data_IF_137348775131
#
_entry.id   IF_137348775131
#
_cell.length_a   1.000
_cell.length_b   1.000
_cell.length_c   1.000
_cell.angle_alpha   90.00
_cell.angle_beta   90.00
_cell.angle_gamma   90.00
#
_symmetry.space_group_name_H-M   'P 1'
#
loop_
_entity.id
_entity.type
_entity.pdbx_description
1 polymer ?
#
# COMPACT_ATOMS: atom_id res chain seq x y z
N UNK A 1 9.22 16.91 21.41
CA UNK A 1 10.12 16.46 20.44
C UNK A 1 10.08 16.93 19.66
N UNK A 2 11.54 17.69 18.87
CA UNK A 2 11.53 18.12 17.58
C UNK A 2 10.95 17.57 16.57
N UNK A 3 10.46 18.60 15.65
CA UNK A 3 9.68 18.68 14.42
C UNK A 3 10.33 17.65 13.37
N UNK A 4 11.54 17.44 13.45
CA UNK A 4 12.43 16.44 12.64
C UNK A 4 12.61 14.94 12.90
N UNK A 5 12.44 15.29 14.53
CA UNK A 5 12.33 13.58 14.92
C UNK A 5 10.43 12.74 14.86
N UNK A 6 9.97 14.23 15.08
CA UNK A 6 8.27 14.00 14.55
C UNK A 6 8.40 13.31 13.08
N UNK A 7 8.73 14.05 12.36
CA UNK A 7 8.73 13.55 10.90
C UNK A 7 9.52 11.73 10.50
N UNK A 8 10.44 12.20 11.43
CA UNK A 8 11.15 10.94 10.99
C UNK A 8 10.39 9.35 11.47
N UNK A 9 9.93 9.73 12.77
CA UNK A 9 8.57 8.56 13.12
C UNK A 9 7.64 8.71 12.27
N UNK A 10 6.99 9.67 12.07
CA UNK A 10 5.75 9.42 11.10
C UNK A 10 6.56 8.65 9.53
N UNK A 11 7.75 9.12 9.31
CA UNK A 11 7.63 8.48 7.97
C UNK A 11 8.10 6.58 8.30
N UNK A 12 8.42 6.61 9.30
CA UNK A 12 9.26 4.93 9.78
C UNK A 12 7.79 4.45 9.77
N UNK A 13 6.49 4.93 10.49
CA UNK A 13 5.74 4.28 10.66
C UNK A 13 4.75 4.08 9.02
N UNK A 14 5.06 4.87 8.51
CA UNK A 14 4.23 4.95 7.06
C UNK A 14 5.03 3.65 6.26
N UNK A 15 6.24 3.63 5.99
CA UNK A 15 7.18 2.46 5.83
C UNK A 15 6.65 1.14 6.67
N UNK A 16 6.46 1.28 7.60
CA UNK A 16 5.80 -0.05 8.27
C UNK A 16 3.88 -0.19 7.83
N UNK A 17 3.47 0.30 7.62
CA UNK A 17 2.13 0.44 7.43
C UNK A 17 1.87 0.31 5.83
N UNK A 18 2.56 0.33 4.67
CA UNK A 18 2.78 -0.08 3.78
C UNK A 18 3.52 -1.76 3.77
N UNK A 19 3.77 -1.79 4.33
CA UNK A 19 4.36 -3.48 4.85
C UNK A 19 3.24 -4.08 4.67
N UNK A 20 2.07 -3.86 5.35
CA UNK A 20 0.77 -4.34 6.15
C UNK A 20 0.15 -3.99 5.00
N UNK A 21 -0.05 -2.90 4.10
CA UNK A 21 -0.88 -2.93 2.84
C UNK A 21 -0.33 -4.18 1.75
N UNK A 22 1.07 -4.86 1.69
CA UNK A 22 1.38 -5.49 1.38
C UNK A 22 1.35 -6.98 1.34
N UNK A 23 1.06 -7.50 2.98
CA UNK A 23 0.67 -8.77 3.19
C UNK A 23 -1.19 -8.85 2.80
N UNK A 24 -2.03 -7.64 2.95
CA UNK A 24 -3.38 -7.90 2.68
C UNK A 24 -3.02 -8.08 0.87
N UNK A 25 -2.45 -7.98 0.22
CA UNK A 25 -2.20 -7.82 -1.35
C UNK A 25 -2.35 -9.14 -1.54
N UNK A 26 -1.27 -9.67 -0.76
CA UNK A 26 -0.94 -11.48 -0.65
C UNK A 26 -1.71 -12.22 0.02
N UNK A 27 -2.53 -11.85 1.22
CA UNK A 27 -3.62 -12.91 1.08
C UNK A 27 -4.92 -12.49 0.27
N UNK A 28 -5.03 -11.36 -0.16
CA UNK A 28 -6.01 -10.58 -1.02
C UNK A 28 -5.92 -12.05 -2.66
N UNK A 29 -4.51 -12.13 -2.72
CA UNK A 29 -3.97 -13.33 -4.04
C UNK A 29 -3.93 -14.43 -3.80
N UNK A 30 -4.01 -14.56 -2.60
CA UNK A 30 -4.35 -16.09 -2.41
C UNK A 30 -5.65 -16.68 -1.97
N UNK A 31 -7.01 -15.90 -1.81
CA UNK A 31 -7.78 -16.05 -1.50
C UNK A 31 -8.80 -16.30 -3.03
N UNK A 32 -8.17 -14.97 -3.94
CA UNK A 32 -8.23 -14.90 -5.88
C UNK A 32 -7.75 -15.86 -6.35
N UNK A 33 -6.68 -16.94 -5.94
CA UNK A 33 -6.21 -18.23 -6.92
C UNK A 33 -6.82 -19.56 -6.21
N UNK A 34 -6.89 -19.23 -4.83
CA UNK A 34 -8.10 -20.19 -4.05
C UNK A 34 -9.41 -20.55 -4.45
N UNK A 35 -10.21 -19.32 -4.93
CA UNK A 35 -11.60 -19.55 -5.68
C UNK A 35 -11.54 -19.74 -6.95
N UNK A 36 -10.99 -19.30 -7.91
CA UNK A 36 -10.18 -19.70 -9.18
C UNK A 36 -10.13 -20.97 -9.21
N UNK A 37 -9.28 -21.63 -8.89
CA UNK A 37 -9.31 -23.06 -8.49
C UNK A 37 -10.41 -23.80 -8.18
N UNK A 38 -11.03 -23.05 -6.77
CA UNK A 38 -12.17 -24.28 -6.71
C UNK A 38 -13.50 -23.99 -8.12
N UNK A 39 -13.43 -22.96 -8.52
CA UNK A 39 -14.65 -22.79 -10.04
C UNK A 39 -13.85 -23.56 -11.09
N UNK A 40 -13.03 -23.78 -11.45
CA UNK A 40 -12.12 -24.59 -12.18
C UNK A 40 -12.56 -26.52 -12.04
N UNK A 41 -12.20 -26.45 -10.75
CA UNK A 41 -12.85 -27.63 -9.81
C UNK A 41 -13.71 -28.09 -9.92
N UNK A 42 -14.84 -27.19 -10.05
CA UNK A 42 -16.29 -27.74 -9.98
C UNK A 42 -16.97 -27.37 -10.86
N UNK A 43 -16.62 -26.65 -11.86
CA UNK A 43 -17.45 -25.74 -13.12
C UNK A 43 -16.47 -26.56 -14.27
N UNK A 44 -18.11 -27.32 -14.99
CA UNK A 44 -16.83 -28.09 -16.28
C UNK A 44 -16.86 -27.69 -17.53
N UNK A 45 -17.95 -26.14 -17.87
CA UNK A 45 -17.77 -25.27 -18.73
C UNK A 45 -18.28 -24.11 -17.83
N UNK A 46 -16.88 -23.30 -17.04
CA UNK A 46 -17.10 -21.91 -16.86
C UNK A 46 -17.62 -20.97 -17.23
N UNK A 47 -18.77 -19.86 -17.63
CA UNK A 47 -18.78 -18.84 -17.97
C UNK A 47 -18.28 -17.99 -16.85
N UNK A 48 -16.93 -16.88 -17.39
CA UNK A 48 -16.43 -16.19 -17.03
C UNK A 48 -16.69 -14.60 -17.40
N UNK A 49 -16.40 -13.50 -16.63
CA UNK A 49 -15.85 -12.32 -16.80
C UNK A 49 -14.59 -12.06 -15.83
N UNK A 50 -13.46 -12.11 -16.51
CA UNK A 50 -12.47 -11.39 -15.18
C UNK A 50 -12.11 -11.56 -13.68
N UNK A 51 -12.11 -12.82 -13.97
CA UNK A 51 -12.51 -14.34 -12.74
C UNK A 51 -13.78 -14.09 -11.72
N UNK A 52 -14.66 -13.59 -12.09
CA UNK A 52 -16.18 -13.66 -11.40
C UNK A 52 -17.17 -14.61 -12.29
N UNK A 53 -16.91 -15.68 -11.75
CA UNK A 53 -18.21 -17.12 -12.64
C UNK A 53 -19.19 -16.29 -12.46
N UNK A 54 -20.05 -16.05 -13.75
CA UNK A 54 -21.57 -15.62 -13.68
C UNK A 54 -23.08 -16.72 -13.91
N UNK A 55 -22.28 -17.91 -14.12
CA UNK A 55 -22.67 -19.33 -14.41
C UNK A 55 -22.91 -20.01 -12.81
N UNK A 56 -23.89 -20.06 -12.25
CA UNK A 56 -23.91 -20.32 -10.90
C UNK A 56 -24.91 -21.67 -11.14
N UNK A 57 -23.98 -22.81 -11.30
CA UNK A 57 -24.27 -24.01 -11.36
C UNK A 57 -25.34 -24.10 -9.52
N UNK A 58 -25.97 -24.48 -9.40
CA UNK A 58 -26.47 -24.45 -7.95
C UNK A 58 -25.67 -25.43 -6.47
N UNK A 59 -24.79 -25.82 -6.83
CA UNK A 59 -23.64 -25.93 -5.74
C UNK A 59 -23.08 -25.11 -4.96
N UNK A 60 -23.10 -25.91 -3.90
CA UNK A 60 -23.10 -24.65 -2.74
C UNK A 60 -20.87 -24.09 -2.71
N UNK A 61 -20.06 -25.48 -3.97
CA UNK A 61 -19.07 -25.15 -4.10
C UNK A 61 -18.97 -24.11 -5.24
N UNK A 62 -19.83 -24.13 -5.80
CA UNK A 62 -19.33 -22.94 -6.45
C UNK A 62 -19.91 -21.36 -6.14
N UNK A 63 -20.77 -21.08 -5.54
CA UNK A 63 -21.32 -20.37 -4.21
C UNK A 63 -19.30 -19.95 -3.62
N UNK A 64 -18.67 -21.01 -2.80
CA UNK A 64 -17.87 -20.98 -2.42
C UNK A 64 -16.72 -19.89 -3.19
N UNK A 65 -16.42 -20.80 -4.43
CA UNK A 65 -15.44 -19.98 -5.27
C UNK A 65 -15.50 -18.71 -5.51
N UNK A 66 -17.16 -18.04 -5.72
CA UNK A 66 -17.54 -16.64 -6.18
C UNK A 66 -17.17 -16.10 -5.04
N UNK A 67 -17.42 -16.64 -3.43
CA UNK A 67 -17.07 -15.68 -2.44
C UNK A 67 -15.73 -15.54 -2.40
N UNK A 68 -15.12 -16.15 -2.10
CA UNK A 68 -13.22 -16.42 -2.33
C UNK A 68 -12.50 -15.27 -3.82
N UNK A 69 -13.52 -15.63 -5.01
CA UNK A 69 -12.60 -14.34 -5.65
C UNK A 69 -13.16 -13.16 -5.43
N UNK A 70 -14.18 -12.87 -5.31
CA UNK A 70 -14.77 -11.19 -4.69
C UNK A 70 -13.99 -10.85 -3.59
N UNK A 71 -13.74 -11.92 -2.57
CA UNK A 71 -12.91 -11.74 -0.92
C UNK A 71 -11.28 -10.98 -1.90
N UNK A 72 -11.07 -11.85 -2.46
CA UNK A 72 -9.46 -11.46 -3.20
C UNK A 72 -9.77 -10.69 -4.08
N UNK A 73 -10.43 -10.49 -4.76
CA UNK A 73 -10.65 -8.51 -5.63
C UNK A 73 -10.69 -7.98 -4.52
N UNK A 74 -11.93 -7.72 -3.32
CA UNK A 74 -11.84 -6.42 -2.60
C UNK A 74 -10.45 -6.32 -1.59
N UNK A 75 -9.46 -7.30 -1.65
CA UNK A 75 -8.71 -7.80 -0.39
C UNK A 75 -7.59 -6.57 -1.80
N UNK A 76 -7.33 -7.03 -2.45
CA UNK A 76 -6.43 -6.66 -3.86
C UNK A 76 -6.43 -5.31 -4.01
N UNK A 77 -7.95 -4.90 -3.83
CA UNK A 77 -7.82 -3.34 -4.67
C UNK A 77 -7.68 -2.25 -3.17
N UNK A 78 -8.36 -3.26 -2.14
CA UNK A 78 -7.76 -2.41 -0.88
C UNK A 78 -6.46 -2.44 -0.74
N UNK A 79 -5.81 -3.40 -0.57
CA UNK A 79 -4.45 -3.41 -0.28
C UNK A 79 -3.37 -2.32 -1.18
N UNK A 80 -3.71 -2.40 -2.72
CA UNK A 80 -3.27 -1.41 -3.76
C UNK A 80 -3.43 0.32 -3.59
N UNK A 81 -4.59 0.05 -2.99
CA UNK A 81 -5.00 1.46 -2.32
C UNK A 81 -4.47 2.11 -0.81
N UNK A 82 -4.32 1.36 -0.17
CA UNK A 82 -3.29 1.41 1.24
C UNK A 82 -2.08 1.69 0.92
N UNK A 83 -1.24 0.56 -0.28
CA UNK A 83 -0.02 0.95 -0.55
C UNK A 83 0.24 2.76 -1.23
N UNK A 84 -0.24 2.77 -2.02
CA UNK A 84 -0.69 4.12 -3.02
C UNK A 84 -0.44 5.20 -1.52
N UNK A 85 -1.61 5.13 -0.63
CA UNK A 85 -1.65 6.08 0.14
C UNK A 85 -0.38 6.25 0.89
N UNK A 86 -0.06 5.80 1.58
CA UNK A 86 1.25 5.04 2.59
C UNK A 86 2.73 5.44 1.73
N UNK A 87 2.72 4.97 0.35
CA UNK A 87 3.66 5.40 -0.35
C UNK A 87 4.15 7.11 -0.51
N UNK A 88 2.14 7.45 -0.58
CA UNK A 88 2.81 9.03 -0.96
C UNK A 88 3.02 9.90 0.47
N UNK A 89 2.18 9.31 1.42
CA UNK A 89 2.41 9.54 2.63
C UNK A 89 3.55 9.85 3.32
N UNK A 90 4.40 8.85 2.88
CA UNK A 90 6.09 8.63 3.07
C UNK A 90 6.53 10.04 2.46
N UNK A 91 6.12 9.72 0.99
CA UNK A 91 7.11 10.82 0.09
C UNK A 91 6.76 12.46 0.64
N UNK A 92 5.67 12.75 1.23
CA UNK A 92 5.26 14.05 1.64
C UNK A 92 6.12 14.14 3.00
N UNK A 93 6.05 13.43 3.85
CA UNK A 93 6.82 13.34 5.38
C UNK A 93 8.55 13.63 5.05
N UNK A 94 9.12 13.13 3.97
CA UNK A 94 10.28 12.48 3.59
C UNK A 94 10.64 13.84 2.73
N UNK A 95 9.91 14.85 1.77
CA UNK A 95 10.05 15.62 1.60
C UNK A 95 10.06 16.97 2.00
N UNK A 96 9.01 16.95 3.31
CA UNK A 96 9.29 18.01 4.29
C UNK A 96 10.30 18.30 5.01
N UNK A 97 10.64 16.66 5.65
CA UNK A 97 12.21 16.49 6.19
C UNK A 97 13.45 17.26 5.67
N UNK A 98 13.44 17.00 4.04
CA UNK A 98 14.59 18.02 3.32
C UNK A 98 14.82 19.31 3.01
N UNK A 99 13.58 19.69 2.96
CA UNK A 99 13.15 21.62 3.09
C UNK A 99 13.59 21.70 4.61
N UNK A 100 12.88 21.23 5.88
CA UNK A 100 13.63 21.71 7.08
C UNK A 100 15.34 21.61 7.06
N UNK A 101 15.90 20.51 6.52
CA UNK A 101 17.38 20.37 6.63
C UNK A 101 18.28 21.33 5.64
N UNK A 102 17.25 21.24 4.51
CA UNK A 102 18.40 22.56 3.57
C UNK A 102 17.59 24.10 3.96
N UNK A 103 16.62 24.17 4.59
CA UNK A 103 16.49 25.84 5.48
C UNK A 103 17.52 25.99 6.71
N UNK A 104 18.05 24.82 7.25
CA UNK A 104 18.38 24.85 8.77
C UNK A 104 20.16 24.96 8.17
N UNK A 105 20.78 24.42 7.27
CA UNK A 105 21.75 24.66 6.45
C UNK A 105 22.26 25.59 5.88
N UNK A 106 21.19 26.34 5.19
CA UNK A 106 21.33 27.49 4.14
C UNK A 106 21.87 28.72 5.83
N UNK A 107 20.85 29.03 6.33
CA UNK A 107 20.77 29.75 7.84
C UNK A 107 22.31 29.23 8.57
N UNK A 108 22.97 27.95 8.53
CA UNK A 108 24.20 27.73 8.89
C UNK A 108 24.85 28.86 7.81
N UNK A 109 25.46 28.50 6.61
CA UNK A 109 26.00 29.23 5.70
C UNK A 109 25.96 30.39 5.97
N UNK A 110 24.77 31.25 5.84
CA UNK A 110 24.74 32.68 6.14
C UNK A 110 25.05 33.02 7.40
N UNK A 111 25.08 32.59 8.46
CA UNK A 111 25.79 32.63 9.55
C UNK A 111 27.59 32.70 9.51
N UNK A 112 27.86 31.35 9.10
CA UNK A 112 28.98 31.12 8.73
C UNK A 112 30.07 32.15 7.75
N UNK A 113 29.42 33.07 6.48
CA UNK A 113 29.39 34.38 5.66
C UNK A 113 29.83 35.65 6.79
N UNK A 114 28.80 35.72 7.48
CA UNK A 114 28.22 37.15 8.24
C UNK A 114 29.61 37.02 9.33
N UNK A 115 29.95 35.61 9.87
CA UNK A 115 31.34 36.01 10.66
C UNK A 115 32.58 35.61 10.49
N UNK A 116 32.92 35.34 8.70
CA UNK A 116 34.29 35.48 7.81
C UNK A 116 34.20 37.22 7.42
N UNK A 117 32.97 37.64 7.69
CA UNK A 117 33.06 39.09 7.11
C UNK A 117 33.52 40.31 8.37
N UNK A 118 33.30 39.83 9.68
CA UNK A 118 33.53 40.52 10.55
C UNK A 118 34.83 40.38 11.00
N UNK A 119 35.71 39.60 10.89
CA UNK A 119 36.95 39.56 10.84
C UNK A 119 37.77 40.53 10.10
#
# INVERSE_FOLDING_TARGET
MSLRDYLHEKAEESRHNETIGYFIIIIGSIFLVGGVIVTIVVSENPQWFLFIPYALTGELSSLIGLSFNLTGLFLLALGIALCIHYAMERSWYMAELRKAQSSEIEKLTKKRRKKKLKL
#
